data_IF_883678217189
#
_entry.id   IF_883678217189
#
_cell.length_a   1.000
_cell.length_b   1.000
_cell.length_c   1.000
_cell.angle_alpha   90.00
_cell.angle_beta   90.00
_cell.angle_gamma   90.00
#
_symmetry.space_group_name_H-M   'P 1'
#
loop_
_entity.id
_entity.type
_entity.pdbx_description
1 polymer ?
#
# COMPACT_ATOMS: atom_id res chain seq x y z
N UNK A 1 -26.72 73.23 -19.17
CA UNK A 1 -27.10 71.88 -19.17
C UNK A 1 -25.93 71.42 -20.26
N UNK A 2 -24.90 70.70 -19.71
CA UNK A 2 -23.98 69.82 -20.33
C UNK A 2 -23.93 69.05 -20.47
N UNK A 3 -23.98 68.39 -22.18
CA UNK A 3 -23.82 67.10 -22.34
C UNK A 3 -22.79 66.65 -22.21
N UNK A 4 -22.47 65.51 -21.56
CA UNK A 4 -20.90 64.32 -21.71
C UNK A 4 -20.89 64.04 -22.77
N UNK A 5 -19.71 63.90 -23.58
CA UNK A 5 -19.69 63.38 -24.11
C UNK A 5 -19.59 61.60 -24.60
N UNK A 6 -19.86 60.76 -25.47
CA UNK A 6 -20.05 59.32 -25.60
C UNK A 6 -18.35 58.57 -25.39
N UNK A 7 -17.41 59.42 -25.35
CA UNK A 7 -16.46 59.16 -25.39
C UNK A 7 -15.70 58.26 -24.13
N UNK A 8 -16.23 58.86 -22.84
CA UNK A 8 -15.93 58.82 -21.50
C UNK A 8 -16.10 56.74 -20.88
N UNK A 9 -17.38 56.72 -21.71
CA UNK A 9 -17.75 55.57 -21.69
C UNK A 9 -17.00 54.28 -21.67
N UNK A 10 -16.20 54.31 -23.10
CA UNK A 10 -15.66 53.32 -23.80
C UNK A 10 -14.38 53.36 -22.96
N UNK A 11 -13.83 54.24 -22.16
CA UNK A 11 -12.49 53.85 -21.62
C UNK A 11 -12.21 53.40 -20.49
N UNK A 12 -13.73 53.53 -19.79
CA UNK A 12 -14.19 53.05 -18.51
C UNK A 12 -14.38 51.64 -18.95
N UNK A 13 -14.75 50.87 -20.11
CA UNK A 13 -15.18 49.77 -20.44
C UNK A 13 -14.00 48.94 -20.47
N UNK A 14 -12.97 49.30 -21.39
CA UNK A 14 -11.74 49.49 -21.27
C UNK A 14 -10.41 48.83 -20.14
N UNK A 15 -10.87 49.72 -19.54
CA UNK A 15 -10.08 49.66 -18.24
C UNK A 15 -10.23 48.22 -17.21
N UNK A 16 -11.81 48.49 -17.22
CA UNK A 16 -11.92 47.10 -16.41
C UNK A 16 -11.94 46.17 -16.81
N UNK A 17 -11.75 45.77 -18.83
CA UNK A 17 -11.93 44.31 -19.17
C UNK A 17 -9.98 44.37 -18.79
N UNK A 18 -8.98 45.08 -19.19
CA UNK A 18 -7.56 44.70 -18.61
C UNK A 18 -7.54 44.51 -17.25
N UNK A 19 -8.71 44.61 -16.22
CA UNK A 19 -8.24 44.14 -15.22
C UNK A 19 -8.78 43.14 -14.53
N UNK A 20 -9.89 42.67 -15.16
CA UNK A 20 -10.44 41.27 -15.32
C UNK A 20 -9.37 40.22 -15.74
N UNK A 21 -8.71 40.67 -16.59
CA UNK A 21 -7.48 39.83 -17.68
C UNK A 21 -6.43 39.82 -16.76
N UNK A 22 -5.76 40.51 -15.75
CA UNK A 22 -4.60 40.50 -15.02
C UNK A 22 -4.99 39.44 -13.59
N UNK A 23 -6.40 39.31 -13.93
CA UNK A 23 -6.80 38.46 -12.31
C UNK A 23 -6.44 36.89 -13.07
N UNK A 24 -7.36 36.94 -14.06
CA UNK A 24 -7.34 35.35 -14.91
C UNK A 24 -5.26 34.81 -15.37
N UNK A 25 -4.48 35.72 -14.84
CA UNK A 25 -3.44 35.15 -15.00
C UNK A 25 -2.65 34.42 -13.96
N UNK A 26 -2.63 34.08 -12.82
CA UNK A 26 -2.52 33.70 -11.51
C UNK A 26 -3.35 32.78 -11.11
N UNK A 27 -3.93 31.72 -11.64
CA UNK A 27 -3.88 30.43 -11.94
C UNK A 27 -2.77 29.75 -11.99
N UNK A 28 -1.35 30.39 -11.61
CA UNK A 28 -0.66 29.33 -12.03
C UNK A 28 -0.85 27.80 -11.73
N UNK A 29 -1.07 27.26 -12.80
CA UNK A 29 -1.54 25.42 -12.72
C UNK A 29 -1.14 24.82 -11.73
N UNK A 30 -1.28 24.76 -10.77
CA UNK A 30 -0.64 23.52 -9.67
C UNK A 30 -1.13 22.14 -10.55
N UNK A 31 -0.27 22.05 -11.88
CA UNK A 31 -0.48 20.72 -12.17
C UNK A 31 0.20 20.51 -11.26
N UNK A 32 -0.57 19.73 -10.09
CA UNK A 32 0.43 18.67 -9.20
C UNK A 32 1.35 17.43 -10.37
N UNK A 33 2.18 17.39 -9.84
CA UNK A 33 3.32 16.65 -10.43
C UNK A 33 2.58 15.43 -10.75
N UNK A 34 1.72 15.06 -11.32
CA UNK A 34 1.44 13.90 -11.81
C UNK A 34 2.25 12.60 -11.45
N UNK A 35 1.81 11.71 -10.42
CA UNK A 35 2.38 10.35 -10.29
C UNK A 35 2.51 9.39 -11.12
N UNK A 36 3.68 9.30 -11.57
CA UNK A 36 3.86 8.70 -13.28
C UNK A 36 3.77 7.31 -12.42
N UNK A 37 2.97 6.55 -13.50
CA UNK A 37 2.49 4.80 -13.33
C UNK A 37 3.85 4.25 -13.63
N UNK A 38 4.25 3.49 -12.30
CA UNK A 38 5.39 2.38 -12.16
C UNK A 38 4.39 1.08 -12.24
N UNK A 39 4.97 0.45 -13.41
CA UNK A 39 4.34 -0.68 -14.41
C UNK A 39 5.49 -1.60 -13.99
N UNK A 40 5.51 -2.32 -13.35
CA UNK A 40 6.70 -3.29 -13.22
C UNK A 40 6.54 -4.84 -13.88
N UNK A 41 7.53 -5.44 -14.52
CA UNK A 41 7.34 -7.29 -14.81
C UNK A 41 8.34 -8.18 -14.52
N UNK A 42 8.33 -8.87 -14.96
CA UNK A 42 9.46 -10.15 -14.27
C UNK A 42 10.22 -10.29 -15.96
N UNK A 43 11.59 -10.13 -15.86
CA UNK A 43 12.27 -11.17 -16.64
C UNK A 43 13.12 -11.44 -16.61
N UNK A 44 13.32 -13.40 -17.01
CA UNK A 44 14.06 -14.21 -15.96
C UNK A 44 13.95 -14.06 -14.32
N UNK A 45 14.91 -13.70 -13.90
CA UNK A 45 15.06 -13.71 -12.66
C UNK A 45 14.95 -11.95 -11.82
N UNK A 46 14.43 -10.95 -12.69
CA UNK A 46 14.59 -9.88 -12.49
C UNK A 46 13.48 -9.18 -12.56
N UNK A 47 13.05 -8.06 -11.82
CA UNK A 47 12.26 -7.47 -11.62
C UNK A 47 12.45 -6.37 -12.91
N UNK A 48 11.96 -5.86 -13.89
CA UNK A 48 12.26 -4.87 -14.78
C UNK A 48 10.91 -3.56 -15.05
N UNK A 49 11.30 -3.00 -15.37
CA UNK A 49 10.45 -1.61 -15.83
C UNK A 49 9.92 -1.34 -17.29
N UNK A 50 9.17 -0.78 -17.41
CA UNK A 50 8.62 -1.00 -19.40
C UNK A 50 9.30 -0.59 -19.90
N UNK A 51 11.07 -0.58 -20.07
CA UNK A 51 12.17 0.16 -20.62
C UNK A 51 13.08 -1.22 -20.65
N UNK A 52 12.49 -2.26 -19.72
CA UNK A 52 13.29 -3.55 -19.56
C UNK A 52 14.61 -3.10 -18.84
N UNK A 53 14.43 -2.07 -17.70
CA UNK A 53 15.81 -1.95 -17.08
C UNK A 53 15.71 -2.33 -15.39
N UNK A 54 16.62 -3.11 -14.96
CA UNK A 54 16.14 -3.66 -13.71
C UNK A 54 15.61 -2.95 -12.54
N UNK A 55 15.18 -3.07 -11.92
CA UNK A 55 14.49 -2.10 -10.81
C UNK A 55 14.74 -3.35 -9.57
N UNK A 56 15.58 -2.59 -8.34
CA UNK A 56 15.61 -3.45 -7.22
C UNK A 56 14.59 -2.70 -6.30
N UNK A 57 13.97 -3.53 -5.60
CA UNK A 57 12.83 -3.14 -4.66
C UNK A 57 13.59 -3.46 -3.06
N UNK A 58 14.02 -1.85 -2.54
CA UNK A 58 14.57 -1.60 -1.69
C UNK A 58 13.30 -1.08 -0.19
N UNK A 59 12.76 -2.13 0.20
CA UNK A 59 11.64 -1.68 0.95
C UNK A 59 11.21 -1.44 2.20
N UNK A 60 10.68 -0.87 2.98
CA UNK A 60 10.44 -0.50 4.11
C UNK A 60 9.08 -1.40 4.29
N UNK A 61 8.93 -2.15 5.61
CA UNK A 61 7.58 -2.64 6.43
C UNK A 61 7.23 -1.21 6.98
N UNK A 62 5.77 -0.83 6.61
CA UNK A 62 5.06 -0.38 7.43
C UNK A 62 3.70 -0.59 8.02
N UNK A 63 3.62 -1.27 9.24
CA UNK A 63 2.34 -2.22 9.46
C UNK A 63 0.73 -0.97 9.75
N UNK A 64 -0.11 -1.59 9.14
CA UNK A 64 -1.52 -1.02 9.66
C UNK A 64 -3.03 -2.22 9.26
N UNK A 65 -2.08 -3.13 9.71
CA UNK A 65 -2.90 -4.25 10.07
C UNK A 65 -2.98 -5.11 11.23
N UNK A 66 -2.77 -4.01 12.69
CA UNK A 66 -2.72 -4.26 13.60
C UNK A 66 -4.13 -3.80 14.43
N UNK A 67 -4.77 -3.62 15.73
CA UNK A 67 -5.81 -3.62 15.95
C UNK A 67 -6.90 -2.39 15.68
N UNK A 68 -5.67 -1.46 15.72
CA UNK A 68 -6.26 0.34 15.35
C UNK A 68 -6.93 0.10 13.48
N UNK A 69 -6.12 -0.82 12.44
CA UNK A 69 -6.02 -0.69 11.41
C UNK A 69 -6.08 0.43 10.77
N UNK A 70 -5.09 1.53 10.83
CA UNK A 70 -4.76 2.59 11.07
C UNK A 70 -2.81 2.50 10.99
N UNK A 71 -2.31 3.12 9.86
CA UNK A 71 -0.62 3.04 9.57
C UNK A 71 0.00 3.38 11.04
N UNK A 72 0.47 2.64 11.96
CA UNK A 72 1.77 3.05 13.01
C UNK A 72 2.24 4.52 12.91
N UNK A 73 2.54 5.40 13.44
CA UNK A 73 3.43 6.67 13.90
C UNK A 73 2.23 8.15 13.08
N UNK A 74 0.66 7.54 12.68
CA UNK A 74 0.16 8.57 12.56
C UNK A 74 -0.35 9.46 13.49
N UNK A 75 -0.15 8.95 14.88
CA UNK A 75 -0.28 9.97 15.68
C UNK A 75 0.89 10.47 16.82
N UNK A 76 2.04 10.55 15.78
CA UNK A 76 3.72 11.20 16.39
C UNK A 76 3.82 12.05 14.90
N UNK A 77 3.97 11.50 13.16
CA UNK A 77 4.04 12.53 12.51
C UNK A 77 2.96 12.68 11.63
N UNK A 78 3.09 13.88 10.75
CA UNK A 78 1.76 13.82 9.62
C UNK A 78 2.70 12.67 8.72
N UNK A 79 1.83 12.13 8.01
CA UNK A 79 1.73 10.99 7.10
C UNK A 79 2.70 11.67 6.25
N UNK A 80 2.83 12.66 4.93
CA UNK A 80 3.86 13.09 4.17
C UNK A 80 5.14 13.34 4.85
N UNK A 81 5.46 13.61 6.05
CA UNK A 81 6.88 13.17 6.91
C UNK A 81 6.94 12.29 6.78
N UNK A 82 6.40 11.04 7.08
CA UNK A 82 7.19 9.91 7.22
C UNK A 82 6.99 9.53 5.79
N UNK A 83 6.42 9.36 4.85
CA UNK A 83 6.57 9.50 3.66
C UNK A 83 7.67 9.60 2.69
N UNK A 84 7.89 11.35 3.07
CA UNK A 84 9.04 12.12 2.98
C UNK A 84 10.26 11.41 3.31
N UNK A 85 10.48 10.56 4.53
CA UNK A 85 11.43 10.39 5.59
C UNK A 85 12.17 8.63 4.87
N UNK A 86 11.07 7.87 4.75
CA UNK A 86 11.08 6.52 3.97
C UNK A 86 12.15 6.90 2.39
N UNK A 87 12.27 7.76 1.76
CA UNK A 87 12.42 8.05 0.72
C UNK A 87 13.88 8.86 0.63
N UNK A 88 14.11 9.72 1.66
CA UNK A 88 15.28 9.86 2.61
C UNK A 88 16.44 9.36 2.89
N UNK A 89 15.52 8.19 3.21
CA UNK A 89 16.83 6.74 3.82
C UNK A 89 17.03 5.84 2.83
N UNK A 90 16.70 6.17 1.82
CA UNK A 90 17.29 5.68 -0.10
C UNK A 90 15.88 4.56 -0.14
N UNK A 91 14.97 4.52 0.88
CA UNK A 91 14.23 3.14 -0.07
C UNK A 91 13.06 3.48 -1.16
N UNK A 92 12.92 2.80 -1.91
CA UNK A 92 12.40 3.39 -2.56
C UNK A 92 10.68 2.82 -3.31
N UNK A 93 10.37 1.89 -1.64
CA UNK A 93 9.16 1.28 -1.73
C UNK A 93 8.46 1.15 -0.16
N UNK A 94 7.55 0.93 0.00
CA UNK A 94 6.71 0.66 1.21
C UNK A 94 6.19 -1.06 1.04
N UNK A 95 6.35 -2.14 1.67
CA UNK A 95 5.47 -2.65 1.65
C UNK A 95 3.96 -2.47 3.14
N UNK A 96 3.28 -2.31 2.72
CA UNK A 96 2.29 -1.90 3.54
C UNK A 96 1.41 -3.18 3.64
N UNK A 97 1.10 -3.29 5.12
CA UNK A 97 0.76 -4.60 5.39
C UNK A 97 -1.09 -4.07 5.97
N UNK A 98 -1.96 -5.22 5.30
CA UNK A 98 -3.30 -4.76 5.85
C UNK A 98 -3.98 -6.38 6.46
N UNK A 99 -4.52 -6.47 7.30
CA UNK A 99 -5.69 -7.69 7.66
C UNK A 99 -6.41 -7.76 6.40
N UNK A 100 -6.76 -9.23 6.18
CA UNK A 100 -7.55 -9.61 5.05
C UNK A 100 -9.23 -8.67 5.76
N UNK A 101 -9.55 -8.73 6.67
CA UNK A 101 -10.59 -8.61 6.93
C UNK A 101 -11.37 -6.45 6.46
N UNK A 102 -10.26 -6.30 6.39
CA UNK A 102 -10.49 -4.45 5.96
C UNK A 102 -10.90 -4.74 4.63
N UNK A 103 -11.02 -5.57 3.83
CA UNK A 103 -11.25 -5.86 2.72
C UNK A 103 -12.39 -6.54 2.35
N UNK A 104 -12.88 -7.55 3.12
CA UNK A 104 -13.89 -8.21 3.27
C UNK A 104 -14.71 -8.03 4.43
N UNK A 105 -15.07 -7.31 6.12
CA UNK A 105 -15.46 -7.03 6.41
C UNK A 105 -16.44 -5.59 6.18
N UNK A 106 -17.41 -5.35 5.78
CA UNK A 106 -17.92 -3.92 5.62
C UNK A 106 -17.99 -2.90 6.67
N UNK A 107 -18.61 -3.96 7.73
CA UNK A 107 -18.88 -2.99 9.22
C UNK A 107 -17.57 -2.64 9.42
N UNK A 108 -15.96 -3.24 9.28
CA UNK A 108 -14.71 -2.96 9.90
C UNK A 108 -14.37 -1.41 8.76
N UNK A 109 -14.33 -2.22 7.38
CA UNK A 109 -13.97 -0.97 6.74
C UNK A 109 -14.19 -0.01 6.46
N UNK A 110 -15.99 0.58 7.03
CA UNK A 110 -16.82 1.47 6.75
C UNK A 110 -16.62 2.14 8.48
N UNK A 111 -15.95 1.63 9.45
CA UNK A 111 -15.52 2.65 10.71
C UNK A 111 -15.02 4.07 10.11
N UNK A 112 -16.02 5.16 10.55
CA UNK A 112 -14.67 6.21 10.92
C UNK A 112 -14.67 6.46 12.37
N UNK A 113 -13.21 7.08 12.99
CA UNK A 113 -12.52 7.19 13.78
C UNK A 113 -12.12 5.80 14.36
N UNK A 114 -10.25 6.19 14.46
CA UNK A 114 -9.78 5.41 15.61
C UNK A 114 -10.76 5.30 17.22
N UNK A 115 -11.79 5.92 17.37
CA UNK A 115 -12.55 5.81 18.38
C UNK A 115 -13.08 4.70 19.02
N UNK A 116 -13.32 4.06 17.95
CA UNK A 116 -13.94 2.39 17.48
C UNK A 116 -12.76 1.16 18.78
N UNK A 117 -11.88 1.63 18.68
CA UNK A 117 -10.96 0.78 19.78
C UNK A 117 -10.26 1.03 21.06
N UNK A 118 -11.11 2.40 21.23
CA UNK A 118 -10.53 2.86 22.18
C UNK A 118 -9.15 3.32 22.56
N UNK A 119 -8.82 3.69 21.70
CA UNK A 119 -7.22 4.07 21.69
C UNK A 119 -7.38 5.75 21.91
N UNK A 120 -7.75 6.65 22.64
CA UNK A 120 -7.79 7.64 22.93
C UNK A 120 -6.75 8.57 22.79
N UNK A 121 -5.27 7.86 23.16
CA UNK A 121 -3.74 8.86 22.98
C UNK A 121 -3.75 8.84 21.70
N UNK A 122 -4.20 7.86 20.63
CA UNK A 122 -4.20 7.59 19.34
C UNK A 122 -5.23 8.70 18.54
N UNK A 123 -5.88 9.30 19.07
CA UNK A 123 -7.02 9.79 18.33
C UNK A 123 -6.20 11.51 18.50
N UNK A 124 -6.00 11.90 19.73
CA UNK A 124 -5.06 12.83 20.50
C UNK A 124 -4.46 13.20 19.66
N UNK A 125 -3.29 12.24 18.85
CA UNK A 125 -1.82 12.88 18.42
C UNK A 125 -1.92 12.40 16.67
N UNK A 126 -3.30 11.79 16.44
CA UNK A 126 -3.71 11.50 14.77
C UNK A 126 -4.29 13.11 14.72
N UNK A 127 -5.46 13.60 15.30
CA UNK A 127 -5.93 14.93 15.40
C UNK A 127 -4.89 16.40 15.21
N UNK A 128 -3.76 16.19 15.71
CA UNK A 128 -2.73 17.21 15.45
C UNK A 128 -2.17 17.03 14.29
N UNK A 129 -1.88 15.52 14.07
CA UNK A 129 -0.80 15.76 13.36
C UNK A 129 -1.26 15.37 11.93
N UNK A 130 -2.28 14.75 11.67
CA UNK A 130 -3.29 14.36 10.85
C UNK A 130 -4.37 14.45 10.74
N UNK A 131 -5.22 15.72 11.46
CA UNK A 131 -6.66 16.40 11.52
C UNK A 131 -7.39 15.37 10.90
N UNK A 132 -6.80 15.46 8.98
CA UNK A 132 -7.78 15.26 8.06
C UNK A 132 -8.21 13.23 8.61
N UNK A 133 -7.64 12.33 9.22
CA UNK A 133 -7.67 11.31 9.40
C UNK A 133 -8.96 11.09 10.25
N UNK A 134 -9.06 12.08 10.87
CA UNK A 134 -10.46 11.38 11.70
C UNK A 134 -11.76 11.35 11.06
N UNK A 135 -11.84 12.04 10.07
CA UNK A 135 -13.28 12.08 9.42
C UNK A 135 -13.09 10.82 8.10
N UNK A 136 -11.85 9.93 7.87
CA UNK A 136 -11.51 9.02 6.98
C UNK A 136 -12.52 7.47 7.57
N UNK A 137 -12.58 6.79 7.07
CA UNK A 137 -13.12 5.17 7.18
C UNK A 137 -11.73 4.54 7.47
N UNK A 138 -11.58 3.31 7.76
CA UNK A 138 -10.37 2.56 7.62
C UNK A 138 -9.88 2.37 6.31
N UNK A 139 -10.86 1.93 6.14
CA UNK A 139 -10.12 2.00 3.89
C UNK A 139 -9.98 3.06 3.01
N UNK A 140 -10.59 4.24 3.34
CA UNK A 140 -10.22 5.59 3.21
C UNK A 140 -8.79 5.92 4.11
N UNK A 141 -8.91 5.92 5.01
CA UNK A 141 -7.24 5.99 5.96
C UNK A 141 -6.33 5.42 5.20
N UNK A 142 -6.31 3.67 4.78
CA UNK A 142 -4.96 3.33 3.86
C UNK A 142 -5.26 3.16 2.87
N UNK A 143 -5.75 4.11 1.91
CA UNK A 143 -5.44 4.80 0.83
C UNK A 143 -4.88 6.14 0.74
N UNK A 144 -5.28 6.97 1.86
CA UNK A 144 -4.81 8.10 2.20
C UNK A 144 -3.11 8.04 2.55
N UNK A 145 -2.89 6.94 2.82
CA UNK A 145 -1.57 6.55 3.05
C UNK A 145 -0.64 6.02 1.97
N UNK A 146 -1.17 5.38 1.12
CA UNK A 146 -0.78 5.07 -0.06
C UNK A 146 -1.08 6.31 -1.31
N UNK A 147 -1.68 7.18 -1.24
CA UNK A 147 -1.59 8.40 -1.85
C UNK A 147 -0.77 8.96 -1.93
N UNK A 148 0.02 9.21 -0.07
CA UNK A 148 0.72 10.24 0.20
C UNK A 148 2.10 9.17 -0.08
N UNK A 149 2.14 8.40 -0.06
CA UNK A 149 3.25 7.40 -0.58
C UNK A 149 3.83 7.85 -2.22
N UNK A 150 3.03 8.09 -2.78
CA UNK A 150 2.63 8.22 -4.15
C UNK A 150 2.64 9.39 -4.49
N UNK A 151 2.75 10.64 -4.15
CA UNK A 151 3.23 12.00 -3.44
C UNK A 151 4.74 12.55 -3.68
N UNK A 152 5.26 11.34 -3.29
CA UNK A 152 6.47 11.37 -2.59
C UNK A 152 7.52 9.79 -3.49
N UNK A 153 7.05 9.75 -4.59
CA UNK A 153 7.63 8.63 -5.63
C UNK A 153 8.20 7.54 -4.68
N UNK A 154 7.31 6.87 -3.43
CA UNK A 154 7.15 5.65 -2.91
C UNK A 154 6.45 4.84 -3.51
N UNK A 155 7.11 3.68 -4.24
CA UNK A 155 6.03 2.52 -4.80
C UNK A 155 5.60 2.14 -3.18
N UNK A 156 4.47 1.02 -3.69
CA UNK A 156 3.72 0.18 -2.40
C UNK A 156 3.66 -1.11 -3.04
N UNK A 157 3.74 -2.17 -2.00
CA UNK A 157 3.75 -3.66 -2.29
C UNK A 157 2.35 -3.69 -0.82
N UNK A 158 1.00 -4.04 -1.45
CA UNK A 158 0.35 -4.37 -0.49
C UNK A 158 0.54 -5.39 -0.01
N UNK A 159 0.20 -6.11 1.16
CA UNK A 159 0.37 -7.19 1.99
C UNK A 159 -0.34 -7.50 2.76
N UNK A 160 -1.04 -8.82 2.66
CA UNK A 160 -1.86 -9.35 3.29
C UNK A 160 -1.38 -10.34 4.49
N UNK A 161 -1.24 -9.71 5.47
CA UNK A 161 -0.29 -9.63 6.91
C UNK A 161 -1.22 -11.28 7.78
N UNK A 162 -2.21 -10.69 8.01
CA UNK A 162 -3.15 -11.66 9.05
C UNK A 162 -4.52 -11.39 8.47
N UNK A 163 -5.25 -12.30 9.12
CA UNK A 163 -6.77 -12.00 8.86
C UNK A 163 -7.38 -11.27 9.47
N UNK A 164 -7.43 -11.13 10.81
CA UNK A 164 -7.81 -10.24 11.37
C UNK A 164 -7.17 -9.44 11.93
N UNK A 165 -7.70 -7.65 12.13
CA UNK A 165 -6.66 -7.43 12.84
C UNK A 165 -5.89 -7.59 13.90
N UNK A 166 -4.78 -7.05 14.28
CA UNK A 166 -3.76 -7.42 15.43
C UNK A 166 -2.98 -8.26 15.33
N UNK A 167 -1.39 -8.28 16.32
CA UNK A 167 -0.44 -8.71 16.34
C UNK A 167 -0.52 -10.82 15.91
N UNK A 168 0.53 -11.05 14.92
CA UNK A 168 1.22 -12.07 15.12
C UNK A 168 2.62 -12.61 15.09
N UNK A 169 3.65 -13.68 15.49
CA UNK A 169 3.11 -15.11 14.01
C UNK A 169 3.61 -15.89 14.70
N UNK A 170 2.91 -16.22 15.63
CA UNK A 170 3.35 -17.85 16.60
C UNK A 170 2.62 -18.93 15.32
N UNK A 171 3.23 -20.22 15.98
CA UNK A 171 2.82 -21.17 15.33
C UNK A 171 1.70 -21.69 16.02
N UNK A 172 0.74 -20.99 16.92
CA UNK A 172 -0.43 -21.47 17.65
C UNK A 172 -1.37 -20.02 17.08
N UNK A 173 -1.09 -19.07 16.61
CA UNK A 173 -1.97 -17.71 16.32
C UNK A 173 -3.12 -18.12 15.88
N UNK A 174 -3.22 -19.21 14.90
CA UNK A 174 -4.55 -19.59 14.52
C UNK A 174 -4.47 -19.20 13.07
N UNK A 175 -3.39 -18.44 12.30
CA UNK A 175 -3.31 -17.50 11.08
C UNK A 175 -2.28 -18.23 10.38
N UNK A 176 -1.49 -18.98 10.61
CA UNK A 176 -0.35 -19.77 10.05
C UNK A 176 -0.61 -20.23 8.40
N UNK A 177 -1.55 -21.13 8.56
CA UNK A 177 -1.89 -21.56 6.93
C UNK A 177 -3.39 -21.82 6.76
N UNK A 178 -3.36 -22.75 5.61
CA UNK A 178 -4.72 -22.05 4.59
C UNK A 178 -5.89 -23.36 5.50
N UNK A 179 -7.05 -22.80 5.74
CA UNK A 179 -8.06 -23.21 7.01
C UNK A 179 -7.88 -23.42 8.38
N UNK A 180 -6.42 -23.07 9.35
CA UNK A 180 -6.58 -22.61 10.39
C UNK A 180 -7.49 -21.61 10.65
N UNK A 181 -7.92 -21.46 12.04
CA UNK A 181 -9.12 -21.32 12.61
C UNK A 181 -9.72 -19.31 12.37
N UNK A 182 -8.66 -18.69 12.04
CA UNK A 182 -8.65 -17.60 11.77
C UNK A 182 -8.47 -17.24 10.02
N UNK A 183 -8.11 -18.51 9.52
CA UNK A 183 -7.73 -18.58 8.03
C UNK A 183 -8.67 -19.21 6.81
N UNK A 184 -9.49 -18.63 6.78
CA UNK A 184 -10.79 -19.48 5.64
C UNK A 184 -10.12 -18.72 4.53
N UNK A 185 -9.82 -19.68 3.61
CA UNK A 185 -9.23 -19.45 2.37
C UNK A 185 -10.03 -19.04 0.91
N UNK A 186 -11.15 -18.93 1.30
CA UNK A 186 -12.15 -18.86 0.70
C UNK A 186 -12.56 -17.16 0.47
N UNK A 187 -12.60 -16.37 1.71
CA UNK A 187 -12.90 -15.33 2.13
C UNK A 187 -11.18 -14.78 2.16
N UNK A 188 -10.41 -15.56 1.84
CA UNK A 188 -8.74 -14.82 1.82
C UNK A 188 -8.95 -14.41 0.16
N UNK A 189 -9.06 -15.50 -0.69
CA UNK A 189 -9.16 -15.31 -2.55
C UNK A 189 -10.21 -14.34 -2.37
N UNK A 190 -10.98 -13.91 -2.14
CA UNK A 190 -12.47 -12.98 -1.98
C UNK A 190 -11.36 -11.24 -1.66
N UNK A 191 -10.80 -11.45 -0.53
CA UNK A 191 -10.36 -10.15 0.29
C UNK A 191 -9.00 -9.81 -0.66
N UNK A 192 -8.33 -10.45 -1.55
CA UNK A 192 -7.15 -10.13 -2.09
C UNK A 192 -8.02 -9.70 -3.44
N UNK A 193 -8.91 -10.39 -4.42
CA UNK A 193 -9.39 -9.43 -5.03
C UNK A 193 -10.11 -8.35 -4.93
N UNK A 194 -10.46 -7.91 -3.89
CA UNK A 194 -11.16 -6.95 -3.42
C UNK A 194 -9.90 -5.65 -3.51
N UNK A 195 -8.78 -5.87 -2.35
CA UNK A 195 -7.51 -4.91 -2.60
C UNK A 195 -6.76 -4.95 -3.71
N UNK A 196 -6.93 -5.51 -4.68
CA UNK A 196 -6.25 -5.86 -5.73
C UNK A 196 -7.33 -4.60 -6.71
N UNK A 197 -8.49 -4.54 -6.67
CA UNK A 197 -9.95 -4.29 -7.76
C UNK A 197 -9.57 -2.34 -6.90
N UNK A 198 -9.58 -2.56 -5.76
CA UNK A 198 -9.25 -0.88 -5.02
C UNK A 198 -8.57 -0.35 -5.23
N UNK A 199 -7.33 -0.66 -5.81
CA UNK A 199 -6.20 -0.13 -6.27
C UNK A 199 -5.56 -0.29 -7.29
N UNK A 200 -6.36 -1.24 -8.50
CA UNK A 200 -6.32 -0.71 -10.13
C UNK A 200 -6.05 0.03 -10.61
N UNK A 201 -5.53 0.39 -10.74
CA UNK A 201 -4.88 2.13 -11.65
C UNK A 201 -4.17 2.63 -10.78
N UNK A 202 -4.40 2.42 -9.52
CA UNK A 202 -3.09 3.46 -8.62
C UNK A 202 -1.75 3.26 -8.84
N UNK A 203 -1.41 4.34 -9.61
CA UNK A 203 -0.18 4.58 -10.08
C UNK A 203 1.23 4.29 -9.26
N UNK A 204 1.02 4.30 -7.98
CA UNK A 204 2.20 4.10 -7.15
C UNK A 204 2.21 2.40 -6.51
N UNK A 205 0.87 1.56 -6.73
CA UNK A 205 0.84 0.61 -6.37
C UNK A 205 1.67 -0.78 -7.47
N UNK A 206 2.93 -1.19 -7.39
CA UNK A 206 3.26 -1.72 -8.09
C UNK A 206 2.70 -3.57 -7.91
N UNK A 207 2.42 -3.76 -6.73
CA UNK A 207 2.21 -5.38 -6.83
C UNK A 207 1.46 -5.96 -5.03
N UNK A 208 1.43 -6.92 -5.14
CA UNK A 208 0.48 -7.22 -4.10
C UNK A 208 1.21 -8.71 -3.28
N UNK A 209 1.56 -8.41 -2.35
CA UNK A 209 1.96 -9.89 -1.17
C UNK A 209 0.78 -10.51 -0.64
N UNK A 210 0.76 -12.20 -1.34
CA UNK A 210 -0.78 -13.03 -1.20
C UNK A 210 -0.79 -13.27 0.24
N UNK A 211 0.54 -13.28 1.29
CA UNK A 211 0.25 -13.77 2.47
C UNK A 211 1.47 -13.88 3.11
N UNK A 212 1.25 -13.02 4.37
CA UNK A 212 2.72 -12.85 5.35
C UNK A 212 2.99 -14.44 6.08
N UNK A 213 4.53 -15.05 5.76
CA UNK A 213 4.60 -15.80 6.81
C UNK A 213 4.08 -17.02 7.10
N UNK A 214 3.68 -17.89 5.83
CA UNK A 214 3.01 -19.13 5.72
C UNK A 214 3.92 -19.96 6.95
N UNK A 215 3.16 -20.59 8.11
CA UNK A 215 3.93 -20.85 9.35
C UNK A 215 2.87 -22.77 9.81
N UNK A 216 3.32 -22.89 10.71
CA UNK A 216 2.69 -23.45 11.87
C UNK A 216 2.68 -25.23 10.85
N UNK A 217 2.12 -25.92 11.82
CA UNK A 217 2.64 -27.58 11.80
C UNK A 217 1.04 -27.87 10.93
N UNK A 218 0.24 -27.32 10.32
CA UNK A 218 -0.42 -27.67 8.92
C UNK A 218 0.27 -27.89 7.52
N UNK A 219 1.09 -27.18 7.37
CA UNK A 219 2.13 -26.86 6.20
C UNK A 219 2.09 -27.74 5.30
N UNK A 220 1.25 -27.67 4.14
CA UNK A 220 1.95 -29.02 3.02
C UNK A 220 2.66 -28.26 1.87
N UNK A 221 2.66 -28.81 0.95
CA UNK A 221 2.85 -28.05 -0.65
C UNK A 221 1.44 -28.61 -1.20
N UNK A 222 0.62 -29.37 -1.04
CA UNK A 222 -0.46 -29.30 -1.91
C UNK A 222 -1.33 -28.75 -1.80
N UNK A 223 -2.29 -28.20 -0.75
CA UNK A 223 -2.64 -26.62 -0.09
C UNK A 223 -1.74 -25.20 -0.89
N UNK A 224 -0.38 -25.32 -0.88
CA UNK A 224 0.68 -24.23 -0.58
C UNK A 224 0.33 -23.85 -2.46
N UNK A 225 0.53 -24.91 -3.11
CA UNK A 225 0.18 -24.39 -4.93
C UNK A 225 -1.46 -24.66 -5.01
N UNK A 226 -2.12 -25.16 -4.53
CA UNK A 226 -3.54 -24.79 -4.87
C UNK A 226 -4.01 -23.36 -3.90
N UNK A 227 -3.56 -22.96 -3.75
CA UNK A 227 -4.51 -21.42 -2.56
C UNK A 227 -3.46 -20.48 -2.94
N UNK A 228 -2.14 -20.54 -3.22
CA UNK A 228 -1.01 -19.33 -3.57
C UNK A 228 -1.30 -19.45 -5.40
N UNK A 229 -1.59 -20.23 -6.05
CA UNK A 229 -2.04 -20.11 -6.88
C UNK A 229 -3.27 -19.27 -7.34
N UNK A 230 -4.57 -20.10 -6.55
CA UNK A 230 -5.77 -19.21 -6.58
C UNK A 230 -6.07 -17.99 -6.26
N UNK A 231 -4.90 -17.38 -5.48
CA UNK A 231 -4.60 -15.86 -5.33
C UNK A 231 -4.29 -14.95 -5.86
N UNK A 232 -3.13 -15.76 -6.70
CA UNK A 232 -2.46 -14.41 -7.71
C UNK A 232 -3.26 -14.69 -9.02
N UNK A 233 -4.29 -15.67 -9.26
CA UNK A 233 -5.07 -15.85 -10.32
C UNK A 233 -6.51 -14.36 -9.56
N UNK A 234 -7.00 -14.54 -8.41
CA UNK A 234 -7.70 -13.42 -8.11
C UNK A 234 -6.75 -12.15 -8.19
N UNK A 235 -5.79 -11.67 -7.92
CA UNK A 235 -5.28 -10.60 -7.66
C UNK A 235 -5.29 -10.21 -9.13
N UNK A 236 -4.40 -11.21 -10.09
CA UNK A 236 -4.40 -10.52 -11.76
C UNK A 236 -5.26 -10.42 -12.37
N UNK A 237 -6.34 -11.07 -12.33
CA UNK A 237 -8.35 -10.56 -12.46
C UNK A 237 -8.37 -9.32 -12.48
N UNK A 238 -8.09 -9.20 -11.14
CA UNK A 238 -8.92 -7.46 -10.76
C UNK A 238 -7.79 -6.88 -11.19
N UNK A 239 -6.26 -6.63 -11.09
CA UNK A 239 -5.65 -5.72 -11.12
C UNK A 239 -4.27 -6.34 -12.14
N UNK A 240 -4.20 -6.23 -13.63
CA UNK A 240 -3.35 -7.34 -14.43
C UNK A 240 -1.82 -6.31 -14.07
N UNK A 241 -1.80 -5.14 -14.00
CA UNK A 241 -0.81 -4.44 -13.47
C UNK A 241 0.29 -4.59 -12.84
N UNK A 242 -0.51 -4.90 -11.62
CA UNK A 242 0.06 -5.38 -9.98
C UNK A 242 1.15 -6.81 -10.12
N UNK A 243 2.38 -6.58 -9.56
CA UNK A 243 3.13 -8.18 -9.09
C UNK A 243 2.45 -8.21 -8.70
N UNK A 244 2.51 -9.97 -8.78
CA UNK A 244 2.19 -10.93 -7.70
C UNK A 244 3.32 -11.48 -7.17
N UNK A 245 3.28 -11.16 -5.55
CA UNK A 245 4.62 -11.54 -4.79
C UNK A 245 3.93 -12.93 -3.60
N UNK A 246 4.48 -13.60 -3.95
CA UNK A 246 4.32 -15.69 -3.53
C UNK A 246 5.33 -15.80 -2.26
N UNK A 247 5.22 -15.59 -0.66
CA UNK A 247 5.41 -16.44 0.16
C UNK A 247 6.01 -17.80 0.14
N UNK A 248 6.50 -17.99 0.62
CA UNK A 248 7.27 -19.75 0.53
C UNK A 248 6.75 -20.58 2.67
N UNK A 249 7.32 -21.52 2.28
CA UNK A 249 6.86 -22.16 3.51
C UNK A 249 7.94 -21.77 4.81
N UNK A 250 6.97 -21.95 6.29
CA UNK A 250 8.64 -21.58 7.53
C UNK A 250 8.96 -20.52 7.54
N UNK A 251 7.31 -20.04 7.90
CA UNK A 251 7.65 -18.31 7.76
C UNK A 251 8.77 -17.73 6.47
N UNK A 252 8.02 -17.67 5.17
CA UNK A 252 8.75 -17.77 3.97
C UNK A 252 10.16 -18.07 3.66
N UNK A 253 10.39 -18.48 4.67
CA UNK A 253 12.56 -19.16 4.83
C UNK A 253 12.43 -20.22 4.08
N UNK A 254 11.68 -21.04 3.57
CA UNK A 254 11.79 -22.27 2.45
C UNK A 254 10.83 -22.09 1.35
N UNK A 255 11.63 -22.42 0.36
CA UNK A 255 11.25 -22.26 -1.32
C UNK A 255 11.92 -22.82 -1.97
N UNK A 256 12.52 -24.16 -1.42
CA UNK A 256 12.98 -25.33 -1.55
C UNK A 256 12.59 -26.37 -2.45
N UNK A 257 11.05 -26.29 -2.09
CA UNK A 257 10.16 -27.51 -2.87
C UNK A 257 10.12 -26.86 -4.15
N UNK A 258 9.93 -25.33 -4.82
CA UNK A 258 9.93 -25.28 -6.18
C UNK A 258 10.64 -25.09 -7.25
N UNK A 259 12.45 -25.75 -6.48
CA UNK A 259 13.00 -26.80 -7.50
C UNK A 259 12.70 -27.82 -7.77
N UNK A 260 11.99 -28.50 -7.47
CA UNK A 260 11.08 -29.90 -7.85
C UNK A 260 9.81 -29.83 -8.95
N UNK A 261 9.17 -28.72 -8.43
CA UNK A 261 7.91 -28.19 -8.96
C UNK A 261 8.02 -26.67 -8.96
N UNK A 262 8.53 -25.46 -10.07
CA UNK A 262 7.89 -24.75 -10.68
C UNK A 262 6.41 -24.10 -10.29
N UNK A 263 6.47 -23.22 -9.73
CA UNK A 263 4.90 -22.44 -10.16
C UNK A 263 4.91 -22.64 -11.55
N UNK A 264 3.89 -22.60 -12.37
CA UNK A 264 3.30 -22.82 -13.75
C UNK A 264 3.15 -21.19 -13.88
N UNK A 265 4.25 -20.50 -15.13
CA UNK A 265 4.32 -19.70 -15.64
C UNK A 265 3.67 -19.41 -16.63
N UNK A 266 2.97 -20.26 -17.49
CA UNK A 266 2.05 -20.33 -18.40
C UNK A 266 0.80 -19.66 -18.49
N UNK A 267 -0.07 -19.34 -17.70
CA UNK A 267 -0.88 -18.53 -17.09
C UNK A 267 -0.42 -16.84 -17.28
N UNK A 268 -1.43 -16.19 -17.47
CA UNK A 268 -1.17 -14.49 -17.86
C UNK A 268 -0.54 -13.66 -17.00
N UNK A 269 0.34 -13.82 -15.99
CA UNK A 269 0.05 -13.22 -15.00
C UNK A 269 1.79 -13.53 -14.60
N UNK A 270 2.65 -12.32 -13.92
CA UNK A 270 3.95 -12.16 -14.07
C UNK A 270 4.47 -12.73 -12.60
N UNK A 271 4.58 -13.79 -11.65
CA UNK A 271 4.65 -14.17 -11.01
C UNK A 271 5.97 -13.84 -10.53
N UNK A 272 6.28 -13.28 -9.16
CA UNK A 272 7.23 -12.83 -7.91
C UNK A 272 7.42 -14.14 -7.41
N UNK A 273 8.26 -14.89 -7.17
CA UNK A 273 8.73 -15.91 -6.03
C UNK A 273 9.34 -14.88 -5.05
N UNK A 274 8.82 -15.14 -3.48
CA UNK A 274 9.72 -14.00 -2.87
C UNK A 274 10.18 -15.36 -1.26
N UNK A 275 11.06 -15.22 -1.17
CA UNK A 275 11.41 -15.42 0.42
C UNK A 275 11.85 -14.14 0.87
N UNK A 276 11.24 -13.55 1.71
CA UNK A 276 12.36 -12.88 2.91
C UNK A 276 11.79 -12.86 4.27
N UNK A 277 12.53 -13.25 5.41
CA UNK A 277 12.62 -12.97 6.91
C UNK A 277 12.04 -11.29 7.40
N UNK A 278 11.32 -11.20 8.11
CA UNK A 278 10.28 -10.05 8.99
C UNK A 278 11.33 -9.78 9.79
N UNK A 279 11.71 -9.19 10.48
CA UNK A 279 11.73 -8.57 11.85
C UNK A 279 10.84 -7.57 12.02
N UNK A 280 10.28 -7.76 13.54
CA UNK A 280 9.72 -5.80 13.53
C UNK A 280 10.47 -5.41 14.88
N UNK A 281 11.18 -3.66 14.85
CA UNK A 281 11.27 -3.50 16.22
C UNK A 281 10.21 -2.48 16.76
N UNK A 282 10.27 -2.42 18.09
CA UNK A 282 9.23 -1.50 18.29
C UNK A 282 9.40 0.24 18.35
N UNK A 283 8.43 0.86 18.44
CA UNK A 283 8.21 2.87 18.02
C UNK A 283 8.77 3.12 19.52
N UNK A 284 9.67 3.93 19.69
CA UNK A 284 9.98 4.21 21.10
C UNK A 284 10.22 5.84 20.41
N UNK A 285 11.03 7.24 21.31
CA UNK A 285 10.83 8.61 20.73
C UNK A 285 12.11 8.65 19.78
N UNK A 286 13.52 7.90 19.96
CA UNK A 286 14.12 7.94 19.11
C UNK A 286 14.08 6.81 18.24
N UNK A 287 12.77 6.24 17.73
CA UNK A 287 12.59 4.68 17.08
C UNK A 287 11.82 5.42 15.69
N UNK A 288 11.55 6.02 15.38
CA UNK A 288 10.82 6.02 13.56
C UNK A 288 11.77 6.24 12.75
N UNK A 289 13.07 6.57 12.91
CA UNK A 289 14.55 6.09 12.70
C UNK A 289 14.72 4.78 12.95
N UNK A 290 14.77 4.05 13.56
CA UNK A 290 15.18 2.45 14.22
C UNK A 290 14.13 1.56 13.17
N UNK A 291 13.39 2.28 13.29
CA UNK A 291 12.14 1.32 13.00
C UNK A 291 12.13 0.85 10.96
N UNK A 292 12.19 2.47 10.60
CA UNK A 292 12.26 1.95 9.24
C UNK A 292 13.48 1.54 8.63
N UNK A 293 15.14 1.54 9.81
CA UNK A 293 15.96 1.15 9.25
C UNK A 293 16.27 -0.43 9.45
N UNK A 294 15.83 -0.85 10.43
CA UNK A 294 15.60 -2.30 11.00
C UNK A 294 14.63 -3.19 10.53
N UNK A 295 13.15 -2.41 9.80
CA UNK A 295 12.53 -3.20 9.04
C UNK A 295 12.71 -2.62 7.49
N UNK A 296 14.19 -2.94 7.30
CA UNK A 296 14.28 -2.61 5.49
C UNK A 296 14.58 -4.43 5.17
N UNK A 297 13.58 -4.22 4.25
CA UNK A 297 13.60 -5.48 3.45
C UNK A 297 14.31 -5.32 1.75
N UNK A 298 15.06 -6.26 1.71
CA UNK A 298 15.37 -7.10 -0.50
C UNK A 298 14.46 -7.59 -0.44
N UNK A 299 13.47 -7.30 -1.38
CA UNK A 299 12.71 -8.32 -2.28
C UNK A 299 13.82 -9.47 -2.73
N UNK A 300 14.32 -10.31 -2.48
CA UNK A 300 15.00 -11.17 -2.81
C UNK A 300 14.01 -12.24 -4.04
N UNK A 301 14.17 -11.69 -5.31
CA UNK A 301 13.88 -12.58 -6.68
C UNK A 301 14.32 -13.82 -6.80
N UNK A 302 13.48 -14.86 -6.70
CA UNK A 302 13.95 -16.61 -7.11
C UNK A 302 12.57 -17.17 -8.42
N UNK A 303 13.53 -17.72 -9.39
CA UNK A 303 12.80 -18.48 -9.77
C UNK A 303 12.98 -19.68 -9.78
#
# INVERSE_FOLDING_TARGET
MMRRRPSDLLLLRRVALCVVLAFAGQQCWYLGRGVVAVTLSTSSRWIVDEAGRRVKLACVNWPSHLEPVVAEGLGRQPVDAISKKVASLGFNCVRLTYPIALATNASLSSLTSLLAHGLAETVAGVGENNPGFLDLTLIESFRAVVDSLGENDVMVILDNHVSQPGWCCADDDGNGFFGDRYFDSDVWVQGLANMAALFAGVPNVVGMSLRNELRGPRQNHGDWYRYMQRGAEAVHAANPAALVVMGGLGYDTDLSFLGARPVDDTRAYDPVVKAVASWYADLTEDGLDAFLTDNGHILYDGK
#
